data_IF_330024653066
#
_entry.id   IF_330024653066
#
_cell.length_a   1.000
_cell.length_b   1.000
_cell.length_c   1.000
_cell.angle_alpha   90.00
_cell.angle_beta   90.00
_cell.angle_gamma   90.00
#
_symmetry.space_group_name_H-M   'P 1'
#
loop_
_entity.id
_entity.type
_entity.pdbx_description
1 polymer ?
#
# COMPACT_ATOMS: atom_id res chain seq x y z
N UNK A 1 -104.37 -45.31 21.47
CA UNK A 1 -105.72 -45.32 21.62
C UNK A 1 -106.19 -45.83 20.27
N UNK A 2 -106.56 -47.27 19.98
CA UNK A 2 -107.09 -47.49 18.77
C UNK A 2 -108.89 -47.53 18.92
N UNK A 3 -108.95 -46.45 17.89
CA UNK A 3 -110.39 -45.40 17.67
C UNK A 3 -111.12 -47.14 17.22
N UNK A 4 -112.14 -47.72 18.44
CA UNK A 4 -112.69 -48.74 17.67
C UNK A 4 -113.93 -47.97 16.44
N UNK A 5 -113.84 -47.92 15.50
CA UNK A 5 -114.58 -47.52 14.50
C UNK A 5 -116.15 -48.48 14.47
N UNK A 6 -116.97 -48.00 15.43
CA UNK A 6 -117.97 -48.73 15.09
C UNK A 6 -118.90 -49.17 13.74
N UNK A 7 -118.92 -49.97 13.03
CA UNK A 7 -119.75 -50.20 12.20
C UNK A 7 -121.54 -49.44 11.99
N UNK A 8 -121.08 -48.81 10.63
CA UNK A 8 -122.47 -48.19 10.55
C UNK A 8 -123.36 -48.18 10.50
N UNK A 9 -124.27 -48.02 10.93
CA UNK A 9 -125.86 -48.57 10.80
C UNK A 9 -126.31 -47.93 9.42
N UNK A 10 -127.33 -48.63 8.66
CA UNK A 10 -127.60 -48.30 7.07
C UNK A 10 -129.44 -48.69 7.24
N UNK A 11 -130.07 -47.27 6.99
CA UNK A 11 -131.42 -47.83 6.84
C UNK A 11 -131.94 -47.98 5.61
N UNK A 12 -131.52 -48.87 4.39
CA UNK A 12 -131.41 -49.58 3.26
C UNK A 12 -130.13 -50.19 3.02
N UNK A 13 -130.07 -50.80 2.15
CA UNK A 13 -129.17 -51.50 1.14
C UNK A 13 -128.53 -50.23 0.20
N UNK A 14 -129.03 -49.41 -0.25
CA UNK A 14 -128.43 -48.45 -1.23
C UNK A 14 -127.69 -47.66 -0.70
N UNK A 15 -128.42 -47.32 0.92
CA UNK A 15 -127.63 -46.73 1.59
C UNK A 15 -126.23 -47.06 2.15
N UNK A 16 -126.28 -48.21 2.60
CA UNK A 16 -124.84 -48.77 2.28
C UNK A 16 -123.82 -49.07 1.43
N UNK A 17 -123.84 -49.20 0.45
CA UNK A 17 -123.79 -49.16 -1.39
C UNK A 17 -123.26 -47.61 -1.48
N UNK A 18 -124.14 -47.01 -1.03
CA UNK A 18 -123.67 -45.42 -1.05
C UNK A 18 -122.15 -44.93 -0.25
N UNK A 19 -122.36 -45.23 0.98
CA UNK A 19 -121.64 -44.85 2.07
C UNK A 19 -120.32 -45.40 1.80
N UNK A 20 -120.12 -47.52 1.45
CA UNK A 20 -118.85 -47.50 0.86
C UNK A 20 -117.98 -47.29 -0.08
N UNK A 21 -119.01 -46.77 -1.10
CA UNK A 21 -118.39 -46.19 -2.43
C UNK A 21 -117.90 -44.84 -2.32
N UNK A 22 -118.36 -44.01 -1.28
CA UNK A 22 -117.78 -42.68 -1.44
C UNK A 22 -116.54 -42.58 -0.20
N UNK A 23 -116.57 -43.80 0.46
CA UNK A 23 -115.30 -43.87 1.34
C UNK A 23 -114.39 -44.55 0.62
N UNK A 24 -114.60 -45.59 -0.06
CA UNK A 24 -113.63 -45.91 -0.97
C UNK A 24 -113.30 -45.05 -1.45
N UNK A 25 -114.04 -44.05 -2.36
CA UNK A 25 -113.91 -42.89 -2.93
C UNK A 25 -112.93 -42.18 -2.65
N UNK A 26 -112.90 -41.42 -1.25
CA UNK A 26 -112.26 -40.82 -0.07
C UNK A 26 -111.02 -41.08 -0.06
N UNK A 27 -110.62 -42.64 0.52
CA UNK A 27 -109.37 -43.61 0.35
C UNK A 27 -108.54 -43.27 -0.65
N UNK A 28 -109.06 -43.54 -1.82
CA UNK A 28 -109.00 -43.20 -2.82
C UNK A 28 -107.84 -41.90 -3.16
N UNK A 29 -108.51 -41.04 -2.97
CA UNK A 29 -108.27 -39.44 -3.23
C UNK A 29 -107.06 -39.42 -2.03
N UNK A 30 -107.34 -39.91 -0.82
CA UNK A 30 -106.22 -39.87 0.22
C UNK A 30 -105.15 -40.60 -0.39
N UNK A 31 -105.12 -41.76 -0.98
CA UNK A 31 -104.21 -41.83 -1.27
C UNK A 31 -103.38 -41.25 -2.64
N UNK A 32 -104.12 -40.72 -3.32
CA UNK A 32 -103.36 -39.83 -4.56
C UNK A 32 -102.79 -38.70 -4.24
N UNK A 33 -103.24 -37.76 -2.89
CA UNK A 33 -102.89 -37.16 -1.97
C UNK A 33 -101.74 -37.23 -1.74
N UNK A 34 -101.39 -38.39 -0.95
CA UNK A 34 -100.31 -39.02 -0.15
C UNK A 34 -99.21 -39.62 -1.27
N UNK A 35 -99.88 -39.89 -2.42
CA UNK A 35 -98.44 -40.22 -3.06
C UNK A 35 -98.15 -39.33 -4.09
N UNK A 36 -98.79 -37.96 -4.23
CA UNK A 36 -98.61 -36.34 -4.56
C UNK A 36 -97.30 -35.84 -3.49
N UNK A 37 -97.94 -36.27 -2.29
CA UNK A 37 -97.02 -35.18 -1.37
C UNK A 37 -95.87 -36.01 -1.10
N UNK A 38 -95.93 -37.18 -1.05
CA UNK A 38 -94.26 -38.37 -1.64
C UNK A 38 -93.49 -38.09 -2.90
N UNK A 39 -93.88 -37.64 -3.65
CA UNK A 39 -93.00 -37.84 -5.04
C UNK A 39 -92.76 -36.10 -4.95
N UNK A 40 -93.55 -35.07 -4.64
CA UNK A 40 -93.11 -33.60 -4.34
C UNK A 40 -92.04 -33.59 -3.09
N UNK A 41 -91.66 -34.32 -2.03
CA UNK A 41 -90.87 -34.48 -1.00
C UNK A 41 -89.52 -35.43 -1.66
N UNK A 42 -89.60 -36.15 -2.64
CA UNK A 42 -88.46 -37.52 -2.79
C UNK A 42 -87.78 -36.02 -4.37
N UNK A 43 -88.57 -35.27 -4.87
CA UNK A 43 -88.16 -34.18 -5.83
C UNK A 43 -87.46 -33.30 -4.87
N UNK A 44 -87.90 -32.45 -4.36
CA UNK A 44 -87.51 -31.33 -3.52
C UNK A 44 -86.02 -32.24 -3.03
N UNK A 45 -86.24 -33.54 -2.02
CA UNK A 45 -85.01 -33.63 -1.40
C UNK A 45 -83.80 -34.17 -2.59
N UNK A 46 -83.61 -34.61 -4.05
CA UNK A 46 -83.16 -34.44 -4.81
C UNK A 46 -82.62 -33.90 -5.22
N UNK A 47 -83.30 -32.68 -5.19
CA UNK A 47 -82.32 -31.42 -5.42
C UNK A 47 -81.72 -30.26 -4.70
N UNK A 48 -82.57 -30.87 -3.63
CA UNK A 48 -81.36 -30.43 -2.54
C UNK A 48 -80.00 -30.87 -2.09
N UNK A 49 -80.31 -32.45 -2.43
CA UNK A 49 -78.64 -32.65 -2.83
C UNK A 49 -78.05 -32.46 -3.59
N UNK A 50 -78.63 -32.07 -4.80
CA UNK A 50 -77.72 -31.30 -5.77
C UNK A 50 -77.16 -30.41 -5.58
N UNK A 51 -77.95 -29.71 -4.78
CA UNK A 51 -77.33 -28.20 -3.94
C UNK A 51 -76.22 -28.42 -3.23
N UNK A 52 -76.22 -29.01 -2.74
CA UNK A 52 -75.33 -29.32 -1.25
C UNK A 52 -74.15 -30.15 -2.23
N UNK A 53 -74.46 -31.31 -3.20
CA UNK A 53 -73.22 -31.55 -4.16
C UNK A 53 -72.07 -30.20 -4.88
N UNK A 54 -73.17 -29.70 -5.53
CA UNK A 54 -72.66 -28.21 -6.00
C UNK A 54 -72.06 -27.56 -4.91
N UNK A 55 -72.19 -27.37 -3.83
CA UNK A 55 -71.82 -26.46 -2.74
C UNK A 55 -70.19 -27.36 -2.99
N UNK A 56 -70.64 -28.19 -2.13
CA UNK A 56 -69.15 -29.31 -1.58
C UNK A 56 -68.01 -28.65 -2.57
N UNK A 57 -68.53 -29.45 -3.78
CA UNK A 57 -67.39 -29.04 -5.38
C UNK A 57 -67.04 -27.71 -5.55
N UNK A 58 -67.66 -26.62 -5.48
CA UNK A 58 -67.17 -25.45 -5.38
C UNK A 58 -66.42 -25.12 -4.40
N UNK A 59 -66.72 -25.48 -3.15
CA UNK A 59 -65.83 -25.37 -1.46
C UNK A 59 -64.68 -26.38 -2.13
N UNK A 60 -64.19 -27.49 -2.30
CA UNK A 60 -63.41 -28.17 -2.43
C UNK A 60 -62.41 -27.94 -3.97
N UNK A 61 -62.92 -27.34 -4.79
CA UNK A 61 -62.53 -26.53 -6.22
C UNK A 61 -61.51 -25.49 -5.22
N UNK A 62 -62.17 -24.36 -4.37
CA UNK A 62 -61.83 -23.45 -3.59
C UNK A 62 -60.57 -24.03 -2.99
N UNK A 63 -60.65 -24.70 -2.05
CA UNK A 63 -59.75 -25.30 -0.85
C UNK A 63 -58.65 -25.41 -2.20
N UNK A 64 -58.42 -26.41 -2.75
CA UNK A 64 -57.49 -26.88 -3.43
C UNK A 64 -56.54 -25.53 -4.57
N UNK A 65 -57.11 -24.79 -4.84
CA UNK A 65 -56.42 -23.21 -5.22
C UNK A 65 -55.93 -22.02 -4.20
N UNK A 66 -56.79 -22.16 -3.37
CA UNK A 66 -56.28 -21.72 -1.87
C UNK A 66 -54.76 -22.51 -1.36
N UNK A 67 -54.95 -23.92 -1.79
CA UNK A 67 -53.80 -24.87 -1.34
C UNK A 67 -52.31 -23.96 -2.24
N UNK A 68 -52.57 -24.07 -3.66
CA UNK A 68 -51.61 -23.87 -4.78
C UNK A 68 -51.39 -22.66 -3.88
N UNK A 69 -52.21 -21.29 -4.38
CA UNK A 69 -51.70 -20.32 -4.07
C UNK A 69 -50.90 -20.22 -3.08
N UNK A 70 -51.06 -20.79 -1.45
CA UNK A 70 -50.50 -20.69 -0.36
C UNK A 70 -48.61 -21.36 -0.67
N UNK A 71 -48.75 -22.79 -1.06
CA UNK A 71 -48.04 -23.22 -1.29
C UNK A 71 -46.62 -22.23 -2.45
N UNK A 72 -47.04 -22.00 -3.47
CA UNK A 72 -46.64 -20.71 -4.56
C UNK A 72 -46.09 -19.51 -3.54
N UNK A 73 -46.44 -18.66 -2.63
CA UNK A 73 -46.38 -17.79 -1.82
C UNK A 73 -45.03 -18.19 -0.88
N UNK A 74 -45.26 -19.30 -0.44
CA UNK A 74 -44.33 -20.47 0.60
C UNK A 74 -43.10 -20.50 0.01
N UNK A 75 -43.43 -20.71 -0.97
CA UNK A 75 -42.10 -21.04 -1.79
C UNK A 75 -40.94 -19.60 -2.43
N UNK A 76 -41.81 -18.87 -2.51
CA UNK A 76 -41.30 -17.62 -3.45
C UNK A 76 -41.00 -16.56 -1.76
N UNK A 77 -41.37 -17.17 -0.33
CA UNK A 77 -40.84 -16.39 0.80
C UNK A 77 -39.63 -17.25 1.61
N UNK A 78 -39.69 -18.51 0.61
CA UNK A 78 -37.90 -19.32 1.17
C UNK A 78 -36.76 -18.48 0.30
N UNK A 79 -37.41 -18.32 -1.24
CA UNK A 79 -36.83 -18.28 -1.88
C UNK A 79 -36.03 -16.41 -2.22
N UNK A 80 -36.88 -15.70 -1.21
CA UNK A 80 -36.78 -14.44 -0.96
C UNK A 80 -35.39 -14.51 0.60
N UNK A 81 -36.14 -15.03 1.34
CA UNK A 81 -34.99 -15.42 2.42
C UNK A 81 -33.59 -15.96 2.19
N UNK A 82 -33.29 -16.80 1.50
CA UNK A 82 -32.23 -17.17 0.60
C UNK A 82 -31.53 -16.27 0.12
N UNK A 83 -31.86 -15.15 -0.55
CA UNK A 83 -31.46 -14.45 -1.15
C UNK A 83 -31.20 -13.30 -0.06
N UNK A 84 -31.82 -13.07 0.41
CA UNK A 84 -31.45 -12.12 2.01
C UNK A 84 -30.30 -12.50 2.35
N UNK A 85 -30.43 -13.89 3.02
CA UNK A 85 -28.97 -14.39 3.71
C UNK A 85 -27.57 -14.28 2.90
N UNK A 86 -27.66 -14.33 1.42
CA UNK A 86 -26.74 -14.35 0.82
C UNK A 86 -26.14 -12.53 0.74
N UNK A 87 -27.03 -11.83 0.50
CA UNK A 87 -27.20 -10.50 0.31
C UNK A 87 -26.58 -10.06 1.86
N UNK A 88 -26.91 -10.36 3.10
CA UNK A 88 -26.26 -9.95 4.28
C UNK A 88 -24.73 -10.75 4.42
N UNK A 89 -24.55 -12.01 3.77
CA UNK A 89 -22.69 -12.29 3.66
C UNK A 89 -22.11 -11.65 2.98
N UNK A 90 -22.53 -10.75 1.81
CA UNK A 90 -22.12 -9.79 0.74
C UNK A 90 -21.91 -8.99 1.47
N UNK A 91 -22.98 -8.33 2.32
CA UNK A 91 -22.62 -6.65 2.91
C UNK A 91 -21.63 -7.08 4.21
N UNK A 92 -21.53 -7.96 4.81
CA UNK A 92 -20.26 -8.54 5.99
C UNK A 92 -18.66 -8.73 5.35
N UNK A 93 -19.15 -9.26 4.10
CA UNK A 93 -17.84 -9.51 3.84
C UNK A 93 -17.15 -7.61 2.74
N UNK A 94 -17.78 -6.97 2.05
CA UNK A 94 -17.67 -6.08 1.62
C UNK A 94 -17.12 -4.67 3.11
N UNK A 95 -18.18 -4.55 4.27
CA UNK A 95 -17.67 -4.24 5.19
C UNK A 95 -16.09 -4.88 6.03
N UNK A 96 -16.18 -5.99 5.94
CA UNK A 96 -14.72 -6.44 6.53
C UNK A 96 -13.70 -5.95 5.68
N UNK A 97 -13.74 -6.04 4.24
CA UNK A 97 -12.40 -5.43 3.58
C UNK A 97 -12.73 -3.84 3.11
N UNK A 98 -13.39 -3.18 3.36
CA UNK A 98 -13.38 -1.63 3.84
C UNK A 98 -12.60 -1.59 5.01
N UNK A 99 -12.70 -2.23 5.94
CA UNK A 99 -12.22 -2.35 7.37
C UNK A 99 -10.33 -2.50 7.20
N UNK A 100 -10.39 -3.10 6.61
CA UNK A 100 -9.03 -4.26 5.74
C UNK A 100 -8.52 -3.11 5.60
N UNK A 101 -9.11 -2.37 4.22
CA UNK A 101 -8.32 -1.23 3.43
C UNK A 101 -8.46 0.11 4.20
N UNK A 102 -8.97 0.56 5.03
CA UNK A 102 -8.61 1.57 6.06
C UNK A 102 -7.59 1.58 6.69
N UNK A 103 -7.46 0.60 7.51
CA UNK A 103 -6.03 -0.45 8.29
C UNK A 103 -4.70 0.06 7.53
N UNK A 104 -5.21 -0.81 6.13
CA UNK A 104 -4.53 -0.12 5.64
C UNK A 104 -3.44 1.16 4.77
N UNK A 105 -4.51 1.72 4.21
CA UNK A 105 -4.22 3.30 4.55
C UNK A 105 -3.61 3.97 5.16
N UNK A 106 -4.10 4.07 6.38
CA UNK A 106 -3.49 4.14 8.15
C UNK A 106 -2.65 4.28 8.41
N UNK A 107 -1.56 2.54 7.69
CA UNK A 107 -0.87 1.88 8.05
C UNK A 107 0.19 2.84 6.81
N UNK A 108 0.36 3.00 5.67
CA UNK A 108 0.68 3.80 4.41
C UNK A 108 0.95 4.97 5.18
N UNK A 109 -0.39 5.88 5.05
CA UNK A 109 -0.14 7.36 5.48
C UNK A 109 1.22 7.06 7.25
N UNK A 110 1.11 6.43 7.88
CA UNK A 110 2.02 6.28 9.06
C UNK A 110 3.77 6.11 8.26
N UNK A 111 3.79 5.43 7.89
CA UNK A 111 5.10 4.62 6.65
C UNK A 111 5.21 6.26 5.80
N UNK A 112 4.45 7.02 5.13
CA UNK A 112 4.94 8.21 4.66
C UNK A 112 5.40 8.87 5.31
N UNK A 113 4.94 9.70 6.25
CA UNK A 113 5.32 10.35 7.17
C UNK A 113 7.08 10.11 7.58
N UNK A 114 6.92 9.23 8.41
CA UNK A 114 8.56 7.97 8.63
C UNK A 114 9.06 8.57 7.51
N UNK A 115 8.90 8.38 6.02
CA UNK A 115 9.94 8.55 4.94
C UNK A 115 10.05 9.71 4.82
N UNK A 116 9.43 10.76 4.90
CA UNK A 116 9.51 11.95 4.95
C UNK A 116 10.33 12.28 6.15
N UNK A 117 10.36 11.87 7.35
CA UNK A 117 11.37 12.69 8.29
C UNK A 117 12.63 12.01 8.02
N UNK A 118 12.48 10.77 7.58
CA UNK A 118 13.95 10.10 7.13
C UNK A 118 14.53 11.21 5.74
N UNK A 119 13.59 11.38 5.51
CA UNK A 119 14.30 12.63 4.12
C UNK A 119 14.87 13.90 4.76
N UNK A 120 14.14 14.18 5.52
CA UNK A 120 14.39 15.93 6.13
C UNK A 120 15.79 15.53 7.19
N UNK A 121 15.76 14.02 8.02
CA UNK A 121 17.25 14.04 8.29
C UNK A 121 18.43 13.48 7.25
N UNK A 122 18.30 12.74 6.20
CA UNK A 122 19.32 12.85 4.87
C UNK A 122 19.69 13.98 4.47
N UNK A 123 18.91 14.73 4.49
CA UNK A 123 19.04 16.49 3.73
C UNK A 123 19.76 17.78 4.61
N UNK A 124 19.63 17.37 6.21
CA UNK A 124 20.32 17.72 6.80
C UNK A 124 21.51 17.40 7.11
N UNK A 125 22.08 15.85 7.07
CA UNK A 125 22.75 15.44 7.24
C UNK A 125 24.04 15.23 5.73
N UNK A 126 23.46 16.06 4.48
CA UNK A 126 23.95 15.82 3.65
C UNK A 126 24.46 17.49 3.78
N UNK A 127 23.83 18.58 4.31
CA UNK A 127 24.51 19.96 4.99
C UNK A 127 25.61 20.08 5.21
N UNK A 128 25.32 19.66 6.33
CA UNK A 128 26.68 19.13 7.33
C UNK A 128 27.93 18.67 6.56
N UNK A 129 27.61 17.78 5.60
CA UNK A 129 29.07 17.09 5.31
C UNK A 129 29.45 17.81 4.05
N UNK A 130 28.33 18.80 3.28
CA UNK A 130 29.03 20.05 2.15
C UNK A 130 29.46 21.05 2.69
N UNK A 131 29.10 21.37 4.30
CA UNK A 131 30.25 23.00 4.72
C UNK A 131 31.12 22.37 4.93
N UNK A 132 31.24 21.13 5.88
CA UNK A 132 32.55 20.12 6.05
C UNK A 132 33.47 20.16 5.05
N UNK A 133 33.10 19.75 3.89
CA UNK A 133 33.78 19.79 2.18
C UNK A 133 34.05 21.00 1.82
N UNK A 134 33.74 22.46 2.13
CA UNK A 134 33.97 23.26 2.07
C UNK A 134 35.22 24.19 3.04
N UNK A 135 34.87 23.47 4.28
CA UNK A 135 35.98 24.16 5.35
C UNK A 135 37.25 23.14 4.72
N UNK A 136 37.51 21.68 4.25
CA UNK A 136 38.35 21.27 4.07
C UNK A 136 38.82 21.61 2.65
N UNK A 137 38.27 22.01 1.78
CA UNK A 137 38.62 23.14 0.39
C UNK A 137 39.37 24.17 0.71
N UNK A 138 38.65 24.77 1.84
CA UNK A 138 39.51 26.23 2.24
C UNK A 138 41.01 26.23 3.43
N UNK A 139 40.48 25.45 3.71
CA UNK A 139 41.92 24.80 4.28
C UNK A 139 43.14 24.53 3.55
N UNK A 140 42.50 23.40 2.74
CA UNK A 140 43.53 23.06 1.60
C UNK A 140 44.17 24.22 0.27
N UNK A 141 43.22 25.08 0.30
CA UNK A 141 43.71 26.13 -0.49
C UNK A 141 44.30 27.18 0.45
N UNK A 142 44.41 27.59 1.71
CA UNK A 142 45.10 28.13 2.34
C UNK A 142 46.65 27.55 2.79
N UNK A 143 46.52 26.61 2.67
CA UNK A 143 48.05 25.63 2.69
C UNK A 143 48.72 25.23 1.60
N UNK A 144 47.93 25.53 0.55
CA UNK A 144 48.98 25.65 -1.17
C UNK A 144 49.15 27.01 -1.04
N UNK A 145 48.62 27.59 -0.95
CA UNK A 145 49.57 29.42 -0.77
C UNK A 145 50.29 29.70 0.16
N UNK A 146 50.35 29.29 1.49
CA UNK A 146 51.56 29.07 1.85
C UNK A 146 52.61 28.43 1.67
N UNK A 147 52.67 27.42 0.68
CA UNK A 147 53.49 26.54 0.36
C UNK A 147 53.92 27.47 -0.88
N UNK A 148 53.52 27.87 -1.54
CA UNK A 148 54.24 28.85 -2.90
C UNK A 148 54.66 30.22 -2.27
N UNK A 149 54.05 30.64 -1.11
CA UNK A 149 54.77 31.37 -0.50
C UNK A 149 56.56 30.98 0.18
N UNK A 150 56.52 29.76 0.28
CA UNK A 150 57.59 29.12 1.37
C UNK A 150 58.31 28.75 -0.04
N UNK A 151 57.70 27.99 -1.22
CA UNK A 151 58.38 27.64 -2.51
C UNK A 151 59.07 29.22 -3.16
N UNK A 152 58.45 30.15 -3.21
CA UNK A 152 59.25 31.43 -3.47
C UNK A 152 60.55 32.18 -2.57
N UNK A 153 60.32 31.97 -1.39
CA UNK A 153 61.25 31.99 -0.34
C UNK A 153 62.56 31.37 -0.54
N UNK A 154 62.50 29.87 -0.71
CA UNK A 154 63.24 29.11 -0.78
C UNK A 154 64.19 29.51 -2.59
N UNK A 155 63.37 30.05 -3.45
CA UNK A 155 64.12 30.71 -4.69
C UNK A 155 64.37 31.75 -4.46
N UNK A 156 64.29 32.50 -3.58
CA UNK A 156 65.19 33.74 -3.15
C UNK A 156 65.98 33.25 -2.41
N UNK A 157 66.09 31.95 -1.66
CA UNK A 157 67.62 31.94 -0.97
C UNK A 157 68.69 31.13 -1.86
N UNK A 158 67.73 30.63 -2.32
CA UNK A 158 68.95 29.74 -3.57
C UNK A 158 69.84 31.14 -4.48
N UNK A 159 68.74 32.02 -5.05
CA UNK A 159 69.47 32.81 -5.78
C UNK A 159 70.60 33.67 -4.79
N UNK A 160 70.46 34.10 -3.43
CA UNK A 160 71.10 34.90 -2.55
C UNK A 160 72.81 33.88 -2.35
N UNK A 161 72.51 32.63 -2.51
CA UNK A 161 73.57 31.16 -2.09
C UNK A 161 74.18 31.99 -3.55
N UNK A 162 73.58 31.97 -4.67
CA UNK A 162 74.27 31.92 -6.05
C UNK A 162 75.08 33.22 -5.99
N UNK A 163 74.54 34.72 -5.44
CA UNK A 163 75.30 35.92 -5.57
C UNK A 163 76.26 35.69 -4.40
N UNK A 164 76.14 35.14 -3.43
CA UNK A 164 77.30 35.13 -2.59
C UNK A 164 78.88 34.24 -3.16
N UNK A 165 77.76 32.83 -3.67
CA UNK A 165 79.37 32.15 -3.95
C UNK A 165 79.92 32.93 -5.24
N UNK A 166 79.36 33.76 -6.11
CA UNK A 166 79.85 34.29 -7.20
C UNK A 166 81.07 35.85 -6.45
N UNK A 167 80.28 36.61 -5.59
CA UNK A 167 81.18 37.33 -4.64
C UNK A 167 82.72 36.89 -3.88
N UNK A 168 82.33 35.44 -3.74
CA UNK A 168 83.22 34.54 -2.84
C UNK A 168 84.22 34.13 -4.33
N UNK A 169 83.80 33.62 -5.15
CA UNK A 169 84.72 33.56 -6.19
C UNK A 169 85.82 34.75 -6.53
N UNK A 170 85.06 36.17 -6.97
CA UNK A 170 85.77 37.50 -7.30
C UNK A 170 86.62 38.11 -6.08
N UNK A 171 86.18 37.41 -4.57
CA UNK A 171 86.98 37.90 -3.66
C UNK A 171 88.55 37.16 -3.97
N UNK A 172 87.87 36.06 -3.88
CA UNK A 172 89.45 34.84 -4.52
C UNK A 172 90.46 35.15 -5.35
N UNK A 173 89.21 35.14 -6.75
CA UNK A 173 90.49 35.79 -7.68
C UNK A 173 91.35 37.87 -7.41
N UNK A 174 90.29 38.53 -6.76
CA UNK A 174 90.88 39.74 -6.40
C UNK A 174 92.42 39.71 -5.56
N UNK A 175 91.91 38.28 -4.35
CA UNK A 175 93.26 38.00 -3.70
C UNK A 175 94.27 37.53 -4.14
N UNK A 176 94.04 36.81 -5.47
CA UNK A 176 94.93 36.23 -5.98
C UNK A 176 96.18 36.77 -6.98
N UNK A 177 95.27 38.65 -7.59
CA UNK A 177 95.52 39.35 -7.99
C UNK A 177 96.59 40.36 -7.44
N UNK A 178 96.23 40.29 -6.18
CA UNK A 178 97.02 40.76 -4.61
C UNK A 178 98.39 40.55 -4.71
N UNK A 179 98.29 38.88 -4.17
CA UNK A 179 99.54 38.26 -4.48
C UNK A 179 100.34 38.08 -5.64
N UNK A 180 99.84 38.26 -6.75
CA UNK A 180 100.92 38.56 -7.42
C UNK A 180 101.37 39.53 -7.86
N UNK A 181 100.67 40.78 -7.63
CA UNK A 181 101.11 42.12 -7.57
C UNK A 181 102.41 42.27 -6.05
N UNK A 182 101.83 41.20 -5.27
CA UNK A 182 103.22 41.30 -4.13
C UNK A 182 104.05 40.74 -4.64
N UNK A 183 103.99 39.76 -5.38
CA UNK A 183 105.15 38.65 -5.74
C UNK A 183 105.78 39.34 -6.88
N UNK A 184 105.07 40.33 -7.71
CA UNK A 184 105.98 41.21 -8.54
C UNK A 184 106.47 42.23 -8.11
N UNK A 185 107.08 42.54 -6.70
CA UNK A 185 107.21 43.57 -5.89
C UNK A 185 108.47 43.73 -5.22
N UNK A 186 109.18 41.89 -5.26
CA UNK A 186 110.22 41.89 -4.84
C UNK A 186 111.45 41.40 -6.15
N UNK A 187 112.48 41.44 -5.79
CA UNK A 187 113.69 41.42 -6.59
C UNK A 187 114.24 40.06 -5.87
N UNK A 188 114.82 38.95 -6.71
CA UNK A 188 115.38 38.18 -6.38
C UNK A 188 116.28 37.67 -5.52
N UNK A 189 115.93 37.54 -4.23
CA UNK A 189 117.09 36.87 -3.50
C UNK A 189 116.49 35.79 -2.08
N UNK A 190 117.04 34.40 -1.94
CA UNK A 190 117.35 33.26 -1.00
C UNK A 190 116.54 33.54 0.16
N UNK A 191 116.07 32.88 0.45
CA UNK A 191 116.27 31.52 1.58
C UNK A 191 115.55 31.45 2.79
N UNK A 192 115.80 29.74 2.90
CA UNK A 192 115.06 29.35 4.64
C UNK A 192 113.88 29.18 4.92
N UNK A 193 113.54 28.29 5.09
CA UNK A 193 113.62 26.81 5.78
C UNK A 193 112.30 26.17 6.79
N UNK A 194 112.04 25.03 6.58
CA UNK A 194 111.45 24.13 7.92
C UNK A 194 110.64 24.41 8.66
N UNK A 195 109.66 23.37 8.95
CA UNK A 195 109.14 22.64 10.06
C UNK A 195 107.33 22.33 9.39
N UNK A 196 107.00 21.36 9.11
CA UNK A 196 106.79 20.39 10.09
C UNK A 196 105.69 20.20 10.72
N UNK A 197 104.42 19.24 10.83
CA UNK A 197 103.40 18.79 12.08
C UNK A 197 102.39 18.87 12.03
N UNK A 198 101.52 18.02 11.56
CA UNK A 198 100.16 17.33 12.13
C UNK A 198 99.35 17.90 12.76
N UNK A 199 98.09 17.60 12.58
CA UNK A 199 97.20 16.33 12.59
C UNK A 199 95.93 16.57 12.51
N UNK A 200 94.70 15.66 11.99
CA UNK A 200 93.77 15.01 12.09
C UNK A 200 92.30 16.02 11.77
N UNK A 201 91.44 15.44 10.67
CA UNK A 201 90.55 15.10 11.30
C UNK A 201 90.13 14.59 9.47
N UNK A 202 89.63 13.38 9.10
CA UNK A 202 88.86 12.76 8.82
C UNK A 202 88.05 13.30 7.08
N UNK A 203 88.19 13.16 6.47
CA UNK A 203 87.20 12.50 4.91
C UNK A 203 86.71 11.38 5.28
N UNK A 204 85.73 11.11 4.68
CA UNK A 204 84.85 10.00 4.76
C UNK A 204 84.17 9.68 3.22
N UNK A 205 84.28 9.63 2.24
CA UNK A 205 83.80 9.30 0.82
C UNK A 205 82.77 8.07 1.42
N UNK A 206 81.35 8.03 0.67
CA UNK A 206 81.10 7.64 -0.58
C UNK A 206 79.55 7.59 -0.95
N UNK A 207 79.08 8.03 -2.50
CA UNK A 207 78.01 8.00 -2.59
C UNK A 207 76.66 8.24 -2.56
N UNK A 208 75.98 8.81 -2.72
CA UNK A 208 74.18 8.44 -3.82
C UNK A 208 73.75 9.26 -4.60
N UNK A 209 73.43 8.92 -6.27
CA UNK A 209 73.02 9.79 -6.59
C UNK A 209 71.16 10.05 -6.27
N UNK A 210 70.30 10.63 -7.04
CA UNK A 210 69.32 11.60 -6.46
C UNK A 210 68.28 11.35 -5.52
N UNK A 211 67.40 12.37 -4.93
CA UNK A 211 66.00 12.10 -4.18
C UNK A 211 65.30 13.45 -4.34
N UNK A 212 64.51 13.84 -4.95
CA UNK A 212 63.11 13.10 -4.90
C UNK A 212 62.00 13.16 -5.74
N UNK A 213 61.51 11.82 -5.95
CA UNK A 213 59.98 11.57 -5.87
C UNK A 213 60.02 11.01 -4.64
N UNK A 214 59.36 11.49 -3.16
CA UNK A 214 58.50 10.84 -2.46
C UNK A 214 57.41 10.49 -2.33
N UNK A 215 57.32 9.22 -2.84
CA UNK A 215 55.99 8.45 -1.78
C UNK A 215 56.21 8.20 -0.48
N UNK A 216 54.89 8.82 -0.08
CA UNK A 216 54.97 8.18 1.71
C UNK A 216 55.41 7.10 1.88
N UNK A 217 56.03 7.06 3.73
CA UNK A 217 56.36 5.42 4.01
C UNK A 217 55.08 5.08 3.90
N UNK A 218 55.13 3.68 3.42
CA UNK A 218 53.67 2.80 4.18
C UNK A 218 54.36 2.92 5.79
N UNK A 219 52.63 3.39 6.68
CA UNK A 219 52.39 3.18 7.71
C UNK A 219 53.12 2.04 8.08
N UNK A 220 53.83 2.03 9.91
CA UNK A 220 54.18 1.24 10.15
C UNK A 220 53.07 -0.37 10.55
N UNK A 221 53.22 -1.40 10.30
CA UNK A 221 51.87 -2.71 10.34
C UNK A 221 51.29 -2.37 11.72
N UNK A 222 51.77 -2.15 12.83
CA UNK A 222 50.79 -1.05 13.59
C UNK A 222 50.18 -0.28 14.14
N UNK A 223 50.28 0.34 12.87
CA UNK A 223 49.33 1.90 12.46
C UNK A 223 48.54 1.77 11.29
N UNK A 224 48.88 0.58 10.45
CA UNK A 224 47.88 -0.05 9.81
C UNK A 224 47.10 -1.03 10.06
N UNK A 225 47.28 -1.42 11.18
CA UNK A 225 46.05 -2.75 11.99
C UNK A 225 45.37 -1.45 12.92
N UNK A 226 46.02 -0.14 13.36
CA UNK A 226 45.33 0.81 14.25
C UNK A 226 44.00 1.38 13.21
N UNK A 227 44.43 1.85 12.23
CA UNK A 227 43.94 2.51 11.17
C UNK A 227 42.83 1.89 10.60
N UNK A 228 42.77 0.70 10.12
CA UNK A 228 42.00 -1.11 9.85
C UNK A 228 41.00 -0.85 10.72
N UNK A 229 40.92 -0.66 12.18
CA UNK A 229 40.11 -1.16 13.39
C UNK A 229 39.35 -0.03 13.68
N UNK A 230 39.86 1.19 13.65
CA UNK A 230 39.32 2.49 14.00
C UNK A 230 38.16 2.83 12.95
N UNK A 231 38.69 2.23 11.24
CA UNK A 231 37.73 2.29 10.38
C UNK A 231 36.61 1.67 10.19
N UNK A 232 36.82 0.17 10.96
CA UNK A 232 35.97 -1.08 11.28
C UNK A 232 34.85 -0.73 12.35
N UNK A 233 34.96 0.06 13.02
CA UNK A 233 34.89 0.59 14.11
C UNK A 233 33.50 1.82 13.67
N UNK A 234 33.96 2.50 12.88
CA UNK A 234 33.46 3.54 12.13
C UNK A 234 32.23 3.14 11.53
N UNK A 235 32.64 1.77 10.92
CA UNK A 235 31.45 1.37 9.74
C UNK A 235 30.77 0.68 10.35
N UNK A 236 31.03 -0.20 11.65
CA UNK A 236 29.58 -0.58 12.49
C UNK A 236 29.32 0.84 12.95
N UNK A 237 29.56 1.30 13.37
CA UNK A 237 28.43 2.90 13.89
C UNK A 237 27.84 3.74 13.29
N UNK A 238 28.35 3.92 11.75
CA UNK A 238 27.51 4.33 10.84
C UNK A 238 26.39 3.18 10.20
N UNK A 239 26.66 2.07 10.76
CA UNK A 239 25.59 1.43 9.96
C UNK A 239 25.76 1.21 8.53
N UNK A 240 27.10 1.10 8.28
CA UNK A 240 27.20 1.13 6.41
C UNK A 240 27.96 -0.55 6.27
N UNK A 241 27.92 -1.23 7.24
CA UNK A 241 27.67 -2.91 7.19
C UNK A 241 26.53 -3.36 6.20
N UNK A 242 25.36 -2.51 6.58
CA UNK A 242 24.52 -3.16 5.39
C UNK A 242 24.99 -3.18 3.83
N UNK A 243 25.95 -2.01 3.09
CA UNK A 243 25.98 -1.86 2.20
C UNK A 243 27.79 -2.80 1.85
N UNK A 244 27.97 -3.69 2.58
CA UNK A 244 29.16 -4.57 2.39
C UNK A 244 29.09 -5.56 2.12
N UNK A 245 29.73 -5.99 0.83
CA UNK A 245 29.45 -8.29 0.51
C UNK A 245 29.82 -8.49 1.93
N UNK A 246 29.48 -9.54 3.06
CA UNK A 246 30.16 -10.17 3.99
C UNK A 246 31.03 -11.50 3.65
N UNK A 247 31.44 -11.62 2.07
CA UNK A 247 32.42 -12.49 1.63
C UNK A 247 33.92 -11.92 1.32
N UNK A 248 33.34 -10.31 0.99
CA UNK A 248 34.85 -9.76 0.17
C UNK A 248 34.88 -8.63 0.75
N UNK A 249 34.06 -7.95 1.49
CA UNK A 249 34.37 -6.81 1.86
C UNK A 249 34.05 -4.79 1.26
N UNK A 250 33.55 -5.43 -0.05
CA UNK A 250 33.43 -4.76 -1.31
C UNK A 250 31.46 -4.23 -1.10
N UNK A 251 31.97 -2.80 -1.80
CA UNK A 251 30.17 -1.90 -2.20
C UNK A 251 29.34 -2.36 -2.70
N UNK A 252 28.33 -2.75 -2.14
CA UNK A 252 27.32 -3.41 -3.13
C UNK A 252 27.11 -1.66 -3.94
N UNK A 253 27.66 -1.83 -5.26
CA UNK A 253 26.75 -0.88 -6.23
C UNK A 253 25.14 -1.49 -6.81
N UNK A 254 24.85 -2.69 -6.16
CA UNK A 254 23.61 -2.89 -7.23
C UNK A 254 22.22 -1.98 -6.58
N UNK A 255 21.64 -0.76 -7.14
CA UNK A 255 20.37 -0.89 -6.84
C UNK A 255 20.23 1.14 -6.49
N UNK A 256 21.18 1.73 -6.89
CA UNK A 256 21.05 3.23 -6.89
C UNK A 256 20.32 3.72 -8.12
N UNK A 257 20.87 2.92 -9.07
CA UNK A 257 20.04 3.59 -10.24
C UNK A 257 18.54 3.15 -10.96
N UNK A 258 17.99 2.44 -10.68
CA UNK A 258 16.84 2.42 -11.20
C UNK A 258 15.80 2.88 -10.28
N UNK A 259 15.77 3.90 -9.22
CA UNK A 259 15.27 4.83 -8.18
C UNK A 259 15.07 5.80 -9.18
N UNK A 260 15.16 6.54 -9.59
CA UNK A 260 15.76 8.24 -10.17
C UNK A 260 14.59 8.41 -11.29
N UNK A 261 14.38 7.31 -12.17
CA UNK A 261 13.46 7.93 -13.42
C UNK A 261 12.11 7.73 -13.29
N UNK A 262 11.57 7.43 -11.95
CA UNK A 262 10.15 7.17 -11.90
C UNK A 262 9.09 8.57 -11.32
N UNK A 263 10.23 9.85 -10.74
CA UNK A 263 9.98 10.73 -10.36
C UNK A 263 9.96 11.70 -11.53
N UNK A 264 8.70 11.98 -12.38
CA UNK A 264 8.35 12.79 -13.37
C UNK A 264 7.01 12.85 -13.87
N UNK A 265 6.00 12.86 -12.53
CA UNK A 265 4.83 13.13 -13.26
C UNK A 265 3.35 13.18 -11.65
N UNK A 266 3.50 14.56 -11.31
CA UNK A 266 2.75 15.05 -10.26
C UNK A 266 1.87 15.82 -10.26
N UNK A 267 1.54 16.12 -11.96
CA UNK A 267 0.57 17.39 -11.90
C UNK A 267 -0.90 16.86 -12.87
N UNK A 268 -1.44 15.65 -12.95
CA UNK A 268 -2.77 15.37 -13.48
C UNK A 268 -3.70 14.42 -12.27
N UNK A 269 -3.41 15.08 -10.94
CA UNK A 269 -4.34 14.56 -9.87
C UNK A 269 -5.73 15.32 -9.41
N UNK A 270 -5.46 16.30 -9.88
CA UNK A 270 -6.26 17.39 -9.20
C UNK A 270 -7.13 17.93 -10.46
N UNK A 271 -7.42 17.03 -11.35
CA UNK A 271 -8.70 17.57 -12.31
C UNK A 271 -9.68 16.71 -12.73
N UNK A 272 -9.88 15.87 -11.68
CA UNK A 272 -11.08 14.62 -12.34
C UNK A 272 -12.24 14.21 -11.72
N UNK A 273 -12.10 15.07 -10.37
CA UNK A 273 -13.39 15.07 -9.13
C UNK A 273 -13.99 16.05 -9.58
N UNK A 274 -14.25 16.47 -10.26
CA UNK A 274 -15.63 17.76 -10.61
C UNK A 274 -16.74 17.46 -11.76
N UNK A 275 -16.23 15.91 -12.48
CA UNK A 275 -17.46 16.12 -13.14
C UNK A 275 -17.77 15.13 -13.49
N UNK A 276 -19.05 14.21 -12.63
CA UNK A 276 -19.84 12.85 -12.81
C UNK A 276 -20.79 12.87 -11.38
N UNK A 277 -21.94 13.52 -11.52
CA UNK A 277 -23.08 13.52 -11.41
C UNK A 277 -23.86 14.42 -11.25
N UNK A 278 -24.92 14.42 -12.60
CA UNK A 278 -25.64 15.20 -12.38
C UNK A 278 -26.25 14.29 -13.90
N UNK A 279 -27.72 13.60 -13.73
CA UNK A 279 -28.50 13.24 -14.71
C UNK A 279 -28.43 10.91 -13.58
N UNK A 280 -29.43 10.69 -13.44
CA UNK A 280 -30.62 10.62 -14.05
C UNK A 280 -31.96 10.83 -12.65
N UNK A 281 -32.54 11.67 -12.69
CA UNK A 281 -34.19 11.65 -12.11
C UNK A 281 -34.88 11.33 -13.19
N UNK A 282 -35.39 9.89 -13.46
CA UNK A 282 -36.20 9.38 -14.07
C UNK A 282 -37.55 9.67 -13.29
N UNK A 283 -38.31 10.51 -13.68
CA UNK A 283 -39.90 10.67 -13.41
C UNK A 283 -40.36 9.24 -13.42
N UNK A 284 -41.13 8.54 -12.55
CA UNK A 284 -41.82 7.42 -13.01
C UNK A 284 -43.23 7.81 -12.56
N UNK A 285 -43.75 8.20 -13.61
CA UNK A 285 -45.05 8.95 -13.49
C UNK A 285 -46.17 7.86 -12.66
N UNK A 286 -46.25 8.08 -11.23
CA UNK A 286 -47.94 7.49 -10.90
C UNK A 286 -48.97 8.39 -10.82
N UNK A 287 -49.68 7.31 -11.99
CA UNK A 287 -51.14 7.68 -12.59
C UNK A 287 -51.77 7.67 -11.63
N UNK A 288 -52.43 8.34 -10.86
CA UNK A 288 -53.32 8.25 -9.90
C UNK A 288 -54.71 8.50 -10.97
N UNK A 289 -55.00 7.00 -10.86
CA UNK A 289 -56.47 6.71 -11.63
C UNK A 289 -57.77 6.39 -10.34
N UNK A 290 -58.11 7.42 -10.23
CA UNK A 290 -59.66 7.64 -9.66
C UNK A 290 -60.57 6.04 -8.96
N UNK A 291 -60.19 6.24 -7.56
CA UNK A 291 -61.70 5.43 -6.53
C UNK A 291 -62.71 5.78 -7.28
N UNK A 292 -63.90 5.57 -8.07
CA UNK A 292 -64.90 6.04 -8.15
C UNK A 292 -65.75 4.38 -7.77
N UNK A 293 -66.54 4.81 -6.55
CA UNK A 293 -67.07 4.24 -5.66
C UNK A 293 -68.18 2.95 -6.53
N UNK A 294 -68.21 1.48 -5.60
CA UNK A 294 -69.56 1.18 -5.24
C UNK A 294 -69.31 0.12 -4.21
#
# INVERSE_FOLDING_TARGET
>A
MSTIIEAPTFSSKDEEIEFWKNLAHEYLQAVDRAQKDADEFMMESKQLENEYETTIDQNERKIKDLSIANNRTQNEIDALRVKLDICYKETSNQQTEIDSLKSEKKQLLAKIRDLEQLNDDLERSRRIVEESISGFEQALNSALEKNAILESEVDEKENLKEKLQRLADETRDLKQELLVKEKERVPDNERYMNGFIDNRLKESETQTSPAKREYQPPLSPASRVMAINIVSDLIRKVGLTRFLCSNCGQVKLFGMVEGLERRLDYRDLQTSDLRRSRHSSINGSATSMNGISK
#
